data_IF_551218982290
#
_entry.id   IF_551218982290
#
_cell.length_a   1.000
_cell.length_b   1.000
_cell.length_c   1.000
_cell.angle_alpha   90.00
_cell.angle_beta   90.00
_cell.angle_gamma   90.00
#
_symmetry.space_group_name_H-M   'P 1'
#
loop_
_entity.id
_entity.type
_entity.pdbx_description
1 polymer ?
#
# COMPACT_ATOMS: atom_id res chain seq x y z
N UNK A 1 -17.26 0.31 20.81
CA UNK A 1 -16.12 0.64 21.19
C UNK A 1 -15.42 0.53 19.59
N UNK A 2 -15.33 -0.50 18.92
CA UNK A 2 -14.43 -0.97 18.10
C UNK A 2 -15.08 -0.03 16.20
N UNK A 3 -16.15 0.35 16.07
CA UNK A 3 -16.33 1.46 15.08
C UNK A 3 -15.96 2.82 15.61
N UNK A 4 -15.43 3.12 17.12
CA UNK A 4 -14.89 4.14 17.20
C UNK A 4 -13.51 4.72 16.39
N UNK A 5 -12.77 3.98 16.37
CA UNK A 5 -11.20 3.70 16.23
C UNK A 5 -11.41 3.87 14.84
N UNK A 6 -12.24 3.02 13.58
CA UNK A 6 -12.65 3.38 12.62
C UNK A 6 -13.37 4.08 12.13
N UNK A 7 -13.77 4.79 12.87
CA UNK A 7 -14.38 6.32 12.64
C UNK A 7 -13.01 7.77 12.53
N UNK A 8 -12.55 7.23 13.68
CA UNK A 8 -11.81 8.33 13.89
C UNK A 8 -10.37 8.19 12.45
N UNK A 9 -9.96 6.89 12.16
CA UNK A 9 -9.04 6.50 11.01
C UNK A 9 -9.66 7.50 9.74
N UNK A 10 -11.24 7.25 9.81
CA UNK A 10 -11.75 7.79 8.64
C UNK A 10 -11.55 9.34 8.45
N UNK A 11 -11.87 10.11 9.87
CA UNK A 11 -11.86 11.24 9.93
C UNK A 11 -10.25 11.81 9.49
N UNK A 12 -9.18 11.34 10.23
CA UNK A 12 -8.20 11.38 9.96
C UNK A 12 -7.53 11.42 8.56
N UNK A 13 -7.68 10.25 7.65
CA UNK A 13 -7.60 10.29 6.02
C UNK A 13 -8.21 10.98 5.42
N UNK A 14 -9.40 11.15 5.69
CA UNK A 14 -9.97 12.19 4.56
C UNK A 14 -9.99 13.46 3.89
N UNK A 15 -9.09 14.28 4.98
CA UNK A 15 -8.47 15.24 4.24
C UNK A 15 -7.10 14.64 3.09
N UNK A 16 -6.63 13.70 3.55
CA UNK A 16 -5.18 13.36 2.83
C UNK A 16 -5.55 12.13 2.12
N UNK A 17 -6.71 12.18 1.42
CA UNK A 17 -6.82 11.30 0.36
C UNK A 17 -7.91 11.73 -0.81
N UNK A 18 -7.40 11.42 -1.99
CA UNK A 18 -7.60 12.32 -3.01
C UNK A 18 -7.68 11.55 -4.28
N UNK A 19 -8.18 12.31 -5.34
CA UNK A 19 -8.68 11.56 -6.88
C UNK A 19 -6.85 11.86 -7.44
N UNK A 20 -6.55 10.85 -8.58
CA UNK A 20 -5.12 11.08 -9.25
C UNK A 20 -4.59 12.55 -9.41
N UNK A 21 -5.76 13.06 -10.34
CA UNK A 21 -5.43 14.65 -10.56
C UNK A 21 -4.74 15.47 -9.30
N UNK A 22 -5.74 14.88 -9.22
CA UNK A 22 -5.76 16.01 -7.56
C UNK A 22 -4.46 16.15 -6.63
N UNK A 23 -3.95 15.03 -6.61
CA UNK A 23 -2.81 14.31 -5.46
C UNK A 23 -1.82 15.11 -5.73
N UNK A 24 -0.87 15.64 -4.69
CA UNK A 24 0.35 15.86 -4.91
C UNK A 24 1.33 15.20 -5.41
N UNK A 25 2.20 16.17 -5.54
CA UNK A 25 3.22 15.20 -6.21
C UNK A 25 4.12 14.30 -4.41
N UNK A 26 4.59 13.16 -4.83
CA UNK A 26 5.14 12.66 -4.08
C UNK A 26 6.74 11.80 -5.17
N UNK A 27 7.60 11.64 -3.99
CA UNK A 27 9.03 11.00 -4.27
C UNK A 27 8.42 9.32 -4.76
N UNK A 28 7.42 8.48 -4.32
CA UNK A 28 7.08 7.29 -4.40
C UNK A 28 5.93 7.29 -4.46
N UNK A 29 5.38 5.96 -4.77
CA UNK A 29 3.97 5.48 -4.71
C UNK A 29 4.03 4.03 -4.46
N UNK A 30 3.69 3.73 -3.07
CA UNK A 30 3.44 2.83 -2.00
C UNK A 30 2.82 1.80 -2.40
N UNK A 31 2.70 0.58 -3.54
CA UNK A 31 1.68 -0.37 -3.72
C UNK A 31 1.70 -1.21 -2.46
N UNK A 32 0.64 -1.33 -2.36
CA UNK A 32 0.29 -2.50 -1.14
C UNK A 32 -0.10 -3.94 -1.59
N UNK A 33 0.15 -5.10 -1.03
CA UNK A 33 -0.39 -6.32 -1.35
C UNK A 33 -1.84 -6.27 -1.61
N UNK A 34 -2.36 -7.37 -2.20
CA UNK A 34 -4.06 -8.08 -2.34
C UNK A 34 -4.20 -9.26 -2.52
N UNK A 35 -2.94 -10.44 -2.71
CA UNK A 35 -3.71 -11.41 -3.01
C UNK A 35 -3.16 -11.79 -4.65
N UNK A 36 -2.59 -13.01 -5.01
CA UNK A 36 -2.33 -13.77 -6.17
C UNK A 36 -3.27 -14.42 -6.72
N UNK A 37 -3.47 -14.89 -7.73
CA UNK A 37 -4.24 -15.80 -8.31
C UNK A 37 -3.58 -17.45 -8.31
N UNK A 38 -3.80 -17.87 -8.66
CA UNK A 38 -3.54 -19.27 -8.68
C UNK A 38 -2.37 -19.91 -9.02
N UNK A 39 -2.72 -19.03 -10.31
CA UNK A 39 -0.81 -19.17 -11.08
C UNK A 39 -0.43 -18.31 -11.14
N UNK A 40 -0.12 -17.52 -9.79
CA UNK A 40 0.60 -16.86 -9.15
C UNK A 40 0.71 -15.49 -9.79
N UNK A 41 0.06 -15.27 -10.96
CA UNK A 41 -0.35 -13.86 -11.42
C UNK A 41 -0.99 -12.90 -10.56
N UNK A 42 -0.85 -12.00 -10.57
CA UNK A 42 -1.99 -10.73 -10.00
C UNK A 42 -2.89 -10.23 -9.89
N UNK A 43 -4.03 -10.82 -8.36
CA UNK A 43 -5.11 -11.33 -8.80
C UNK A 43 -5.47 -9.69 -9.10
N UNK A 44 -6.72 -9.91 -9.32
CA UNK A 44 -7.72 -8.08 -9.97
C UNK A 44 -7.75 -7.15 -9.15
N UNK A 45 -7.53 -6.97 -7.56
CA UNK A 45 -7.23 -6.34 -6.70
C UNK A 45 -6.00 -5.52 -6.72
N UNK A 46 -4.92 -6.65 -6.71
CA UNK A 46 -3.46 -6.40 -6.73
C UNK A 46 -3.22 -5.66 -8.43
N UNK A 47 -3.89 -5.96 -9.28
CA UNK A 47 -3.56 -5.50 -10.83
C UNK A 47 -3.95 -3.89 -10.78
N UNK A 48 -5.54 -3.58 -10.44
CA UNK A 48 -5.75 -2.48 -9.79
C UNK A 48 -4.82 -1.38 -9.16
N UNK A 49 -4.53 -1.60 -8.40
CA UNK A 49 -3.32 -1.21 -7.36
C UNK A 49 -1.69 -0.73 -8.13
N UNK A 50 -1.41 -1.33 -8.89
CA UNK A 50 -0.30 -1.66 -10.25
C UNK A 50 -1.04 -0.50 -11.15
N UNK A 51 -1.88 -0.74 -11.63
CA UNK A 51 -2.43 -0.13 -12.42
C UNK A 51 -2.18 1.37 -12.22
N UNK A 52 -3.16 1.64 -11.26
CA UNK A 52 -3.38 2.80 -10.48
C UNK A 52 -1.54 3.72 -10.17
N UNK A 53 -0.98 2.55 -9.69
CA UNK A 53 0.39 3.22 -9.56
C UNK A 53 0.96 3.75 -10.90
N UNK A 54 1.23 2.93 -11.57
CA UNK A 54 1.37 3.46 -13.24
C UNK A 54 0.81 4.74 -13.83
N UNK A 55 -0.41 4.87 -13.51
CA UNK A 55 -1.33 6.24 -13.69
C UNK A 55 -0.23 7.34 -13.62
N UNK A 56 -0.15 6.98 -11.68
CA UNK A 56 0.28 8.41 -10.97
C UNK A 56 1.69 8.59 -11.74
N UNK A 57 2.33 7.50 -12.10
CA UNK A 57 3.95 7.71 -12.64
C UNK A 57 3.46 7.86 -13.93
N UNK A 58 3.00 8.07 -15.19
CA UNK A 58 3.31 8.39 -15.91
C UNK A 58 2.64 9.43 -16.03
N UNK A 59 1.79 10.47 -15.03
CA UNK A 59 1.47 11.69 -15.11
C UNK A 59 2.52 11.99 -14.03
N UNK A 60 3.50 11.80 -13.95
CA UNK A 60 4.57 12.75 -12.84
C UNK A 60 4.08 13.12 -11.24
N UNK A 61 3.22 12.32 -11.19
CA UNK A 61 3.03 12.12 -9.68
C UNK A 61 3.68 11.58 -8.54
N UNK A 62 4.81 10.93 -9.12
CA UNK A 62 5.78 9.83 -8.67
C UNK A 62 6.96 9.41 -9.53
N UNK A 63 7.93 9.33 -8.54
CA UNK A 63 9.16 8.58 -9.86
C UNK A 63 9.62 7.68 -9.25
N UNK A 64 9.14 6.83 -8.03
CA UNK A 64 9.68 5.18 -8.20
C UNK A 64 7.78 4.80 -7.52
N UNK A 65 8.49 3.62 -7.60
CA UNK A 65 7.14 2.30 -7.15
C UNK A 65 7.46 1.40 -6.40
N UNK A 66 7.39 1.50 -5.33
CA UNK A 66 7.59 0.77 -4.51
C UNK A 66 6.34 -0.51 -4.11
N UNK A 67 6.65 -2.01 -4.53
CA UNK A 67 6.29 -2.96 -4.72
C UNK A 67 6.17 -3.36 -3.30
N UNK A 68 4.96 -3.55 -2.27
CA UNK A 68 5.05 -4.27 -0.91
C UNK A 68 4.58 -4.89 -0.65
N UNK A 69 4.48 -6.41 -0.52
CA UNK A 69 3.50 -7.26 -0.42
C UNK A 69 4.52 -8.63 0.70
N UNK A 70 3.71 -9.85 0.44
CA UNK A 70 4.14 -10.94 0.73
C UNK A 70 4.85 -11.89 -0.10
N UNK A 71 6.04 -12.58 0.31
CA UNK A 71 6.69 -13.24 -0.28
C UNK A 71 7.37 -14.94 1.02
N UNK A 72 6.37 -14.70 2.01
CA UNK A 72 6.59 -15.74 2.92
C UNK A 72 7.06 -17.40 2.35
N UNK A 73 6.48 -17.78 1.25
CA UNK A 73 6.76 -18.89 0.79
C UNK A 73 7.50 -19.23 -0.08
N UNK A 74 8.26 -20.25 -0.67
CA UNK A 74 8.23 -20.26 -2.08
C UNK A 74 7.50 -20.02 -3.69
N UNK A 75 6.55 -20.51 -3.54
CA UNK A 75 5.00 -20.24 -4.16
C UNK A 75 4.68 -18.87 -3.99
N UNK A 76 4.79 -17.99 -3.13
CA UNK A 76 4.05 -17.09 -3.19
C UNK A 76 4.80 -15.50 -3.36
N UNK A 77 4.89 -15.07 -4.13
CA UNK A 77 5.51 -13.66 -4.61
C UNK A 77 4.53 -12.49 -4.96
N UNK A 78 3.98 -11.49 -4.32
CA UNK A 78 3.14 -10.86 -4.35
C UNK A 78 4.18 -9.64 -5.03
N UNK A 79 5.56 -9.05 -4.79
CA UNK A 79 6.01 -7.85 -5.71
C UNK A 79 6.68 -8.29 -6.85
N UNK A 80 6.89 -9.81 -7.15
CA UNK A 80 7.40 -9.99 -8.51
C UNK A 80 6.03 -10.18 -9.12
N UNK A 81 4.79 -10.30 -9.05
CA UNK A 81 3.71 -10.56 -9.50
C UNK A 81 3.68 -8.85 -9.72
N UNK A 82 3.42 -8.03 -9.14
CA UNK A 82 3.71 -6.66 -9.08
C UNK A 82 4.67 -5.95 -10.34
N UNK A 83 5.43 -6.07 -9.75
CA UNK A 83 7.18 -6.14 -11.32
C UNK A 83 6.50 -5.96 -12.64
N UNK A 84 6.05 -7.53 -12.53
CA UNK A 84 5.51 -8.17 -13.70
C UNK A 84 4.36 -7.26 -14.22
N UNK A 85 3.70 -6.92 -13.78
CA UNK A 85 2.39 -6.00 -14.27
C UNK A 85 2.36 -4.77 -14.51
N UNK A 86 3.94 -4.15 -13.56
CA UNK A 86 4.11 -2.56 -13.93
C UNK A 86 5.29 -2.72 -15.13
N UNK A 87 6.01 -3.94 -15.51
CA UNK A 87 6.67 -3.92 -17.12
C UNK A 87 5.59 -3.89 -18.15
N UNK A 88 4.65 -4.72 -18.01
CA UNK A 88 3.77 -4.67 -18.70
C UNK A 88 2.75 -3.91 -19.48
N UNK A 89 2.90 -2.98 -18.55
CA UNK A 89 2.71 -1.57 -18.76
C UNK A 89 3.33 -0.76 -18.83
N UNK A 90 4.36 -0.40 -19.30
CA UNK A 90 5.72 0.46 -19.84
C UNK A 90 6.28 1.10 -18.95
N UNK A 91 6.32 0.38 -17.57
CA UNK A 91 7.01 1.33 -15.97
C UNK A 91 8.61 0.38 -16.64
N UNK A 92 9.55 1.74 -16.96
CA UNK A 92 10.81 1.06 -16.68
C UNK A 92 10.89 0.30 -15.35
N UNK A 93 11.97 -1.02 -15.35
CA UNK A 93 12.49 -1.46 -14.23
C UNK A 93 13.38 -0.66 -13.46
N UNK A 94 14.08 -0.22 -13.39
CA UNK A 94 14.81 0.94 -12.66
C UNK A 94 14.09 1.72 -11.67
N UNK A 95 12.85 1.66 -12.28
CA UNK A 95 11.80 2.58 -11.13
C UNK A 95 11.11 1.82 -10.49
N UNK A 96 11.05 0.84 -10.53
CA UNK A 96 10.23 -0.53 -9.75
C UNK A 96 11.43 -1.26 -8.47
N UNK A 97 10.92 -0.66 -7.29
CA UNK A 97 11.29 -1.38 -6.27
C UNK A 97 10.40 -2.11 -5.19
N UNK A 98 11.33 -3.13 -5.07
CA UNK A 98 10.36 -4.63 -4.14
C UNK A 98 10.81 -4.62 -3.40
N UNK A 99 9.72 -4.76 -2.57
CA UNK A 99 9.76 -4.92 -0.85
C UNK A 99 8.76 -6.30 -0.36
N UNK A 100 9.78 -7.63 -0.22
CA UNK A 100 9.19 -8.78 0.05
C UNK A 100 9.06 -9.52 1.33
N UNK A 101 9.03 -8.31 2.44
CA UNK A 101 8.95 -8.40 3.67
C UNK A 101 7.98 -7.40 3.83
N UNK A 102 7.18 -6.91 3.29
CA UNK A 102 5.98 -6.50 3.26
C UNK A 102 4.05 -7.22 3.74
N UNK A 103 4.85 -7.91 4.53
CA UNK A 103 3.73 -9.13 4.81
C UNK A 103 1.82 -8.43 5.23
N UNK A 104 2.55 -7.37 6.07
CA UNK A 104 1.42 -6.59 6.44
C UNK A 104 1.17 -4.83 6.30
N UNK A 105 -0.12 -4.40 6.24
CA UNK A 105 0.34 -2.45 6.23
C UNK A 105 1.21 -1.99 6.84
N UNK A 106 0.93 -2.63 8.23
CA UNK A 106 2.13 -2.03 9.16
C UNK A 106 3.64 -2.33 8.77
N UNK A 107 3.92 -3.35 8.59
CA UNK A 107 5.61 -3.96 8.15
C UNK A 107 5.88 -2.95 6.46
N UNK A 108 5.03 -2.91 5.62
CA UNK A 108 4.83 -2.22 4.47
C UNK A 108 5.27 -0.95 5.09
N UNK A 109 4.95 0.00 5.12
CA UNK A 109 4.60 1.16 5.97
C UNK A 109 6.22 1.51 6.76
N UNK A 110 6.58 0.78 7.82
CA UNK A 110 7.05 0.96 8.57
C UNK A 110 8.89 0.22 7.74
N UNK A 111 8.41 -0.22 7.00
CA UNK A 111 10.16 -0.86 6.09
C UNK A 111 10.00 0.45 4.89
N UNK A 112 8.91 0.89 4.35
CA UNK A 112 9.17 2.19 3.56
C UNK A 112 10.40 3.05 4.16
N UNK A 113 9.95 3.40 5.39
CA UNK A 113 11.33 4.27 6.39
C UNK A 113 12.31 3.77 6.41
N UNK A 114 11.92 2.49 7.15
CA UNK A 114 13.60 2.09 8.03
C UNK A 114 14.33 1.38 6.92
N UNK A 115 13.77 0.96 5.65
CA UNK A 115 14.65 0.15 5.16
C UNK A 115 14.67 1.09 3.50
N UNK A 116 13.88 1.57 3.04
CA UNK A 116 13.69 2.55 1.82
C UNK A 116 13.97 3.53 1.68
N UNK A 117 14.15 4.09 3.07
CA UNK A 117 14.71 5.84 3.55
C UNK A 117 13.68 6.81 2.92
N UNK A 118 11.95 6.25 2.79
CA UNK A 118 10.68 7.40 2.38
C UNK A 118 10.38 7.88 3.30
N UNK A 119 10.25 9.26 3.25
CA UNK A 119 9.72 10.20 4.14
C UNK A 119 8.29 10.94 3.67
N UNK A 120 8.09 10.93 2.17
CA UNK A 120 7.15 11.02 1.36
C UNK A 120 6.36 10.12 0.61
N UNK A 121 5.08 9.89 0.56
CA UNK A 121 5.11 8.99 -0.34
C UNK A 121 3.13 8.88 -0.81
N UNK A 122 2.87 8.66 -1.78
CA UNK A 122 1.23 8.15 -2.01
C UNK A 122 1.40 6.82 -1.86
N UNK A 123 0.23 6.62 -1.17
CA UNK A 123 -0.32 5.12 -0.74
C UNK A 123 -1.64 4.49 -1.64
N UNK A 124 -1.29 3.56 -2.44
CA UNK A 124 -1.88 3.05 -3.43
C UNK A 124 -2.91 2.05 -3.26
N UNK A 125 -3.94 1.47 -2.53
CA UNK A 125 -4.87 0.62 -2.73
C UNK A 125 -6.40 1.32 -2.34
N UNK A 126 -7.14 0.14 -2.30
CA UNK A 126 -8.63 0.44 -2.51
C UNK A 126 -9.06 1.56 -1.38
N UNK A 127 -10.52 2.15 -1.93
CA UNK A 127 -10.38 3.30 -0.90
C UNK A 127 -10.98 2.60 0.52
N UNK A 128 -11.84 1.22 0.78
CA UNK A 128 -12.13 0.79 1.99
C UNK A 128 -11.12 0.60 2.86
N UNK A 129 -10.10 0.62 2.44
CA UNK A 129 -8.49 0.04 2.97
C UNK A 129 -7.73 1.42 3.20
N UNK A 130 -7.51 2.67 2.87
CA UNK A 130 -6.94 3.73 2.86
C UNK A 130 -6.83 4.20 4.15
N UNK A 131 -8.09 5.01 4.77
CA UNK A 131 -7.62 5.08 6.31
C UNK A 131 -7.02 4.54 7.19
N UNK A 132 -6.81 3.32 7.00
CA UNK A 132 -5.69 2.28 7.84
C UNK A 132 -4.21 2.22 7.13
N UNK A 133 -3.98 2.27 5.79
CA UNK A 133 -2.92 2.70 5.41
C UNK A 133 -2.12 4.07 5.53
N UNK A 134 -3.21 4.57 5.46
CA UNK A 134 -3.09 6.50 6.06
C UNK A 134 -2.19 6.57 7.40
N UNK A 135 -2.91 6.08 8.12
CA UNK A 135 -2.83 6.29 9.63
C UNK A 135 -1.14 5.38 10.27
N UNK A 136 -1.38 4.29 9.38
CA UNK A 136 -0.12 3.24 9.82
C UNK A 136 1.27 3.77 9.08
N UNK A 137 0.92 4.47 8.12
CA UNK A 137 2.03 4.93 7.31
C UNK A 137 2.98 6.79 8.27
N UNK A 138 1.32 7.02 8.63
CA UNK A 138 1.64 8.19 9.72
C UNK A 138 2.67 8.40 10.67
N UNK A 139 2.14 6.75 11.26
CA UNK A 139 2.59 6.89 12.91
C UNK A 139 4.31 6.20 12.34
N UNK A 140 5.15 6.17 11.32
CA UNK A 140 6.20 6.03 11.31
C UNK A 140 6.96 7.55 10.43
N UNK A 141 6.34 8.57 11.25
CA UNK A 141 6.96 9.90 10.31
C UNK A 141 6.94 10.03 8.93
N UNK A 142 5.82 9.39 8.39
CA UNK A 142 5.88 9.76 6.60
C UNK A 142 4.89 10.52 6.34
N UNK A 143 4.99 11.65 5.48
CA UNK A 143 3.73 11.95 5.06
C UNK A 143 3.78 11.53 3.85
N UNK A 144 1.99 11.22 4.23
CA UNK A 144 1.45 10.31 3.68
C UNK A 144 0.04 10.44 3.22
N UNK A 145 0.06 10.68 1.70
CA UNK A 145 -1.40 10.78 1.08
C UNK A 145 -1.92 9.59 0.62
N UNK A 146 -3.19 9.41 -0.04
CA UNK A 146 -3.91 8.24 -0.17
C UNK A 146 -4.48 8.55 -1.49
N UNK A 147 -4.17 7.50 -2.58
CA UNK A 147 -4.69 7.80 -3.94
C UNK A 147 -5.74 6.16 -3.87
N UNK A 148 -7.46 6.50 -4.14
CA UNK A 148 -8.05 5.22 -4.50
C UNK A 148 -8.04 4.09 -5.70
N UNK A 149 -7.62 2.68 -5.62
CA UNK A 149 -7.54 1.96 -6.98
C UNK A 149 -8.76 0.68 -6.92
N UNK A 150 -9.54 1.71 -7.28
CA UNK A 150 -10.90 1.10 -7.35
C UNK A 150 -11.48 0.89 -8.89
N UNK A 151 -10.96 0.78 -9.74
CA UNK A 151 -11.05 1.00 -11.08
C UNK A 151 -12.15 -0.44 -11.63
N UNK A 152 -11.46 -1.33 -10.86
CA UNK A 152 -12.31 -2.36 -10.75
C UNK A 152 -13.62 -3.02 -10.78
N UNK A 153 -14.43 -3.85 -11.61
CA UNK A 153 -15.88 -3.95 -10.83
C UNK A 153 -15.78 -5.30 -10.17
N UNK A 154 -15.59 -5.11 -8.59
CA UNK A 154 -15.79 -5.53 -7.52
C UNK A 154 -17.04 -6.17 -7.62
N UNK A 155 -17.63 -7.18 -7.00
CA UNK A 155 -18.96 -7.96 -6.04
C UNK A 155 -19.16 -7.38 -4.91
N UNK A 156 -19.91 -6.77 -4.52
CA UNK A 156 -21.05 -6.03 -3.71
C UNK A 156 -20.42 -6.51 -2.62
N UNK A 157 -21.06 -8.01 -2.47
CA UNK A 157 -20.97 -8.98 -0.90
C UNK A 157 -19.19 -9.06 -1.44
N UNK A 158 -18.49 -9.15 -1.99
CA UNK A 158 -16.75 -9.29 -1.67
C UNK A 158 -16.27 -7.24 -0.70
N UNK A 159 -16.93 -6.54 -1.26
CA UNK A 159 -16.40 -5.17 -1.47
C UNK A 159 -17.44 -4.59 0.14
N UNK A 160 -18.65 -5.23 0.73
CA UNK A 160 -18.80 -5.29 2.35
C UNK A 160 -18.46 -6.33 2.96
N UNK A 161 -17.81 -6.96 2.58
CA UNK A 161 -17.34 -8.33 3.32
C UNK A 161 -15.69 -7.47 3.99
N UNK A 162 -14.90 -7.27 3.00
CA UNK A 162 -13.65 -6.67 3.37
C UNK A 162 -14.04 -5.16 4.04
N UNK A 163 -15.21 -4.08 3.61
CA UNK A 163 -15.20 -2.76 4.54
C UNK A 163 -15.40 -3.50 6.19
N UNK A 164 -16.51 -4.71 6.29
CA UNK A 164 -16.27 -5.14 7.61
C UNK A 164 -15.50 -5.80 8.66
N UNK A 165 -14.02 -6.06 7.70
CA UNK A 165 -13.42 -6.50 7.98
C UNK A 165 -12.13 -5.13 8.61
N UNK A 166 -12.20 -4.17 8.24
CA UNK A 166 -11.46 -2.82 8.47
C UNK A 166 -11.78 -2.64 9.48
N UNK A 167 -12.98 -2.51 10.63
CA UNK A 167 -13.58 -2.53 11.15
C UNK A 167 -12.41 -3.30 12.61
N UNK A 168 -12.46 -4.46 12.61
CA UNK A 168 -11.64 -5.36 13.54
C UNK A 168 -10.05 -4.82 12.67
N UNK A 169 -9.90 -4.70 11.85
CA UNK A 169 -8.21 -4.13 11.76
C UNK A 169 -7.41 -2.99 11.67
N UNK A 170 -8.80 -1.97 12.20
CA UNK A 170 -8.44 -0.73 12.58
C UNK A 170 -8.39 -0.92 14.43
N UNK A 171 -9.22 -1.71 14.60
CA UNK A 171 -8.50 -1.49 16.18
C UNK A 171 -7.03 -2.34 16.48
N UNK A 172 -6.80 -3.57 15.66
CA UNK A 172 -5.47 -4.38 15.65
C UNK A 172 -4.44 -3.02 15.24
N UNK A 173 -4.68 -2.32 14.30
CA UNK A 173 -3.71 -1.22 13.36
C UNK A 173 -3.49 0.11 14.64
N UNK A 174 -4.24 0.41 15.44
CA UNK A 174 -3.88 1.08 16.84
C UNK A 174 -3.40 0.37 17.76
N UNK A 175 -3.64 -1.31 18.06
CA UNK A 175 -2.93 -2.01 19.15
C UNK A 175 -1.45 -1.74 18.71
N UNK A 176 -1.14 -2.10 17.38
CA UNK A 176 0.30 -2.48 16.88
C UNK A 176 1.06 -1.03 16.96
N UNK A 177 0.47 0.08 17.03
CA UNK A 177 1.07 1.61 17.00
C UNK A 177 1.06 2.22 18.31
N UNK A 178 -0.09 1.78 19.01
CA UNK A 178 0.47 2.46 20.58
C UNK A 178 0.86 1.75 21.87
N UNK A 179 0.67 0.35 21.66
CA UNK A 179 0.53 -0.68 22.67
C UNK A 179 2.20 -2.16 22.18
N UNK A 180 1.62 -2.33 21.04
CA UNK A 180 2.85 -3.80 20.85
C UNK A 180 4.20 -3.33 19.92
N UNK A 181 3.94 -2.54 19.26
CA UNK A 181 5.35 -1.96 18.42
C UNK A 181 6.09 -3.28 17.88
N UNK A 182 5.46 -3.86 17.09
CA UNK A 182 6.30 -5.04 16.61
C UNK A 182 7.34 -4.95 15.67
N UNK A 183 8.52 -5.23 15.84
CA UNK A 183 8.93 -5.16 14.93
C UNK A 183 8.86 -5.86 13.09
N UNK A 184 9.05 -5.46 12.36
CA UNK A 184 8.70 -6.72 11.02
C UNK A 184 10.17 -7.28 11.03
N UNK A 185 10.23 -7.97 9.96
CA UNK A 185 11.28 -8.46 9.08
C UNK A 185 12.14 -7.21 8.73
N UNK A 186 13.46 -7.08 9.27
CA UNK A 186 14.47 -6.07 8.38
C UNK A 186 15.90 -6.86 7.44
N UNK A 187 16.06 -6.22 6.91
CA UNK A 187 17.02 -6.38 6.00
C UNK A 187 18.22 -4.96 6.36
N UNK A 188 19.46 -5.31 5.22
CA UNK A 188 20.30 -3.92 5.32
C UNK A 188 19.35 -2.74 4.75
N UNK A 189 19.44 -1.24 4.93
CA UNK A 189 19.48 -0.16 4.55
C UNK A 189 19.35 0.09 2.90
N UNK A 190 18.10 0.13 2.23
CA UNK A 190 18.32 0.19 0.96
C UNK A 190 17.85 1.55 0.15
N UNK A 191 17.93 2.40 0.27
CA UNK A 191 17.03 3.86 0.47
C UNK A 191 17.39 4.12 -1.31
N UNK A 192 15.64 4.39 -1.73
CA UNK A 192 15.47 4.56 -2.98
C UNK A 192 16.42 5.58 -3.67
N UNK A 193 16.20 6.66 -3.42
CA UNK A 193 17.56 7.57 -3.48
C UNK A 193 18.47 8.09 -2.71
N UNK A 194 19.39 8.55 -3.34
CA UNK A 194 20.94 8.81 -2.59
C UNK A 194 21.21 9.62 -1.77
#
# INVERSE_FOLDING_TARGET
>A
MTGLMRAGMLLFAAPKTFLPAEVLNAPVALVLGAGLNRDGTAGIVLQDRVEKAAELYFAGKVEKLLMSGDNSTEYYDEPGAMREHALSLGVPDEDIVLDFAGRRTYDSCYRAKAIFGVDDLIVVTQAFHLPRAIFLCNAFDIRVTGVPADDANYRLRSYTYWWSREVLASVYAYWDVLIAHPTPILGNPEPIFP
#
